data_IF_613843370884
#
_entry.id   IF_613843370884
#
_cell.length_a   1.000
_cell.length_b   1.000
_cell.length_c   1.000
_cell.angle_alpha   90.00
_cell.angle_beta   90.00
_cell.angle_gamma   90.00
#
_symmetry.space_group_name_H-M   'P 1'
#
loop_
_entity.id
_entity.type
_entity.pdbx_description
1 polymer ?
#
# COMPACT_ATOMS: atom_id res chain seq x y z
N UNK A 1 -13.05 -26.82 69.17
CA UNK A 1 -12.88 -27.43 67.67
C UNK A 1 -13.73 -27.29 66.40
N UNK A 2 -14.84 -28.27 66.47
CA UNK A 2 -15.66 -28.57 65.55
C UNK A 2 -16.45 -27.37 65.44
N UNK A 3 -16.43 -26.71 65.80
CA UNK A 3 -17.35 -24.89 65.16
C UNK A 3 -16.74 -24.65 64.81
N UNK A 4 -15.83 -23.82 65.16
CA UNK A 4 -14.26 -23.02 64.03
C UNK A 4 -13.79 -23.95 63.03
N UNK A 5 -13.78 -25.02 62.87
CA UNK A 5 -13.17 -25.77 61.64
C UNK A 5 -14.15 -26.09 60.30
N UNK A 6 -15.66 -25.92 60.80
CA UNK A 6 -17.16 -25.55 60.13
C UNK A 6 -17.21 -24.19 59.80
N UNK A 7 -16.03 -23.12 60.24
CA UNK A 7 -16.44 -21.65 59.78
C UNK A 7 -15.50 -21.92 59.24
N UNK A 8 -14.49 -22.04 59.25
CA UNK A 8 -13.44 -21.99 58.43
C UNK A 8 -13.89 -22.83 56.40
N UNK A 9 -13.92 -24.06 56.87
CA UNK A 9 -14.41 -24.38 55.75
C UNK A 9 -15.11 -23.74 54.81
N UNK A 10 -16.48 -23.43 55.59
CA UNK A 10 -17.50 -22.41 54.80
C UNK A 10 -16.56 -21.16 54.47
N UNK A 11 -15.91 -19.97 54.77
CA UNK A 11 -14.83 -19.26 54.48
C UNK A 11 -14.24 -19.56 53.23
N UNK A 12 -13.52 -21.27 53.36
CA UNK A 12 -12.58 -21.22 51.68
C UNK A 12 -13.28 -21.68 50.73
N UNK A 13 -14.90 -22.30 51.44
CA UNK A 13 -15.97 -22.49 49.91
C UNK A 13 -16.51 -21.32 49.21
N UNK A 14 -16.37 -20.04 50.41
CA UNK A 14 -17.10 -18.95 49.85
C UNK A 14 -15.92 -18.55 48.57
N UNK A 15 -14.87 -18.43 49.21
CA UNK A 15 -13.87 -18.09 48.67
C UNK A 15 -13.16 -18.76 47.13
N UNK A 16 -13.82 -19.88 47.40
CA UNK A 16 -13.56 -20.76 46.26
C UNK A 16 -14.74 -20.17 44.97
N UNK A 17 -16.11 -20.14 45.36
CA UNK A 17 -16.92 -19.26 44.30
C UNK A 17 -17.15 -18.18 44.28
N UNK A 18 -16.50 -17.58 44.91
CA UNK A 18 -15.58 -16.30 44.61
C UNK A 18 -14.93 -16.00 42.97
N UNK A 19 -13.59 -17.04 43.34
CA UNK A 19 -13.15 -17.16 42.37
C UNK A 19 -13.06 -18.01 40.89
N UNK A 20 -14.19 -18.68 41.07
CA UNK A 20 -15.71 -19.15 39.69
C UNK A 20 -16.10 -18.00 39.10
N UNK A 21 -16.16 -17.17 40.05
CA UNK A 21 -17.48 -16.08 39.27
C UNK A 21 -16.69 -15.11 38.54
N UNK A 22 -15.34 -15.04 38.55
CA UNK A 22 -14.37 -14.15 37.73
C UNK A 22 -13.51 -15.05 36.60
N UNK A 23 -14.16 -16.57 36.48
CA UNK A 23 -13.34 -17.01 35.58
C UNK A 23 -14.86 -17.36 34.29
N UNK A 24 -16.37 -16.47 34.83
CA UNK A 24 -17.18 -16.99 33.48
C UNK A 24 -16.69 -15.64 33.02
N UNK A 25 -16.11 -16.46 31.62
CA UNK A 25 -15.45 -15.75 30.31
C UNK A 25 -16.45 -14.20 30.21
N UNK A 26 -15.83 -12.94 30.10
CA UNK A 26 -15.52 -12.33 29.49
C UNK A 26 -15.40 -12.22 28.19
N UNK A 27 -16.58 -12.71 27.07
CA UNK A 27 -16.29 -12.49 25.77
C UNK A 27 -15.23 -11.15 25.49
N UNK A 28 -14.21 -12.01 25.16
CA UNK A 28 -12.87 -10.47 24.79
C UNK A 28 -14.09 -10.25 23.90
N UNK A 29 -14.09 -8.30 24.91
CA UNK A 29 -14.54 -7.84 23.52
C UNK A 29 -13.30 -7.10 22.32
N UNK A 30 -13.43 -8.25 21.19
CA UNK A 30 -11.81 -7.88 20.18
C UNK A 30 -12.47 -6.59 18.66
N UNK A 31 -11.31 -5.68 19.33
CA UNK A 31 -11.37 -4.93 17.83
C UNK A 31 -10.97 -5.43 16.67
N UNK A 32 -12.06 -5.37 15.91
CA UNK A 32 -11.97 -6.09 14.49
C UNK A 32 -11.45 -5.09 13.45
N UNK A 33 -10.33 -5.45 12.84
CA UNK A 33 -9.37 -4.64 11.83
C UNK A 33 -9.91 -6.03 10.39
N UNK A 34 -10.22 -5.20 9.75
CA UNK A 34 -9.99 -5.50 8.30
C UNK A 34 -8.77 -5.57 7.55
N UNK A 35 -8.28 -6.59 6.57
CA UNK A 35 -7.53 -6.14 5.80
C UNK A 35 -7.77 -7.01 4.15
N UNK A 36 -7.25 -6.30 3.15
CA UNK A 36 -7.82 -6.80 1.77
C UNK A 36 -6.83 -6.23 1.30
N UNK A 37 -6.24 -7.45 -0.03
CA UNK A 37 -5.29 -7.21 -0.85
C UNK A 37 -4.95 -8.32 -1.68
N UNK A 38 -4.16 -8.49 -2.82
CA UNK A 38 -3.89 -9.77 -3.27
C UNK A 38 -2.77 -10.74 -2.69
N UNK A 39 -3.67 -11.70 -2.27
CA UNK A 39 -2.64 -12.92 -1.50
C UNK A 39 -2.16 -13.59 -3.06
N UNK A 40 -2.75 -13.53 -3.85
CA UNK A 40 -2.42 -14.57 -5.14
C UNK A 40 -2.56 -13.17 -6.18
N UNK A 41 -2.36 -13.57 -7.60
CA UNK A 41 -2.00 -13.60 -8.88
C UNK A 41 -0.45 -12.18 -9.21
N UNK A 42 -1.36 -11.61 -10.02
CA UNK A 42 0.35 -10.96 -10.24
C UNK A 42 1.04 -9.67 -9.04
N UNK A 43 0.03 -9.18 -8.24
CA UNK A 43 0.53 -8.50 -6.79
C UNK A 43 0.71 -9.21 -5.56
N UNK A 44 0.39 -10.55 -5.73
CA UNK A 44 0.77 -11.36 -4.66
C UNK A 44 2.02 -11.05 -3.66
N UNK A 45 3.05 -10.75 -4.18
CA UNK A 45 4.17 -10.03 -3.62
C UNK A 45 3.46 -8.76 -2.37
N UNK A 46 3.13 -7.88 -2.75
CA UNK A 46 2.52 -6.87 -2.25
C UNK A 46 1.81 -7.07 -1.02
N UNK A 47 0.64 -7.77 -1.32
CA UNK A 47 -0.07 -8.33 -0.65
C UNK A 47 -0.09 -9.10 0.43
N UNK A 48 0.74 -10.10 -0.20
CA UNK A 48 1.92 -10.99 1.08
C UNK A 48 2.23 -9.92 2.46
N UNK A 49 3.31 -9.02 1.71
CA UNK A 49 4.50 -8.57 2.64
C UNK A 49 3.15 -7.46 3.61
N UNK A 50 2.04 -6.54 2.93
CA UNK A 50 1.06 -5.72 3.77
C UNK A 50 0.23 -7.16 4.87
N UNK A 51 -0.40 -8.20 4.62
CA UNK A 51 -1.17 -8.81 5.35
C UNK A 51 0.32 -9.22 6.41
N UNK A 52 1.38 -9.53 6.25
CA UNK A 52 2.62 -10.47 6.95
C UNK A 52 2.74 -8.91 8.25
N UNK A 53 3.13 -8.00 7.23
CA UNK A 53 3.52 -6.76 8.46
C UNK A 53 1.97 -6.75 9.27
N UNK A 54 1.32 -6.40 9.13
CA UNK A 54 0.28 -6.22 9.74
C UNK A 54 -0.13 -7.41 10.70
N UNK A 55 -0.11 -8.59 10.53
CA UNK A 55 -0.03 -9.97 11.42
C UNK A 55 1.24 -9.36 12.31
N UNK A 56 2.58 -8.59 12.01
CA UNK A 56 3.40 -8.74 13.28
C UNK A 56 2.86 -7.47 13.82
N UNK A 57 2.82 -6.50 13.79
CA UNK A 57 2.57 -5.32 14.41
C UNK A 57 0.73 -5.35 15.42
N UNK A 58 -0.17 -6.23 14.64
CA UNK A 58 -0.97 -6.79 15.83
C UNK A 58 -0.90 -7.42 16.45
N UNK A 59 0.15 -8.39 16.57
CA UNK A 59 0.56 -9.36 17.63
C UNK A 59 1.51 -8.41 18.83
N UNK A 60 2.49 -7.43 18.03
CA UNK A 60 3.41 -6.66 19.23
C UNK A 60 2.20 -5.93 19.83
N UNK A 61 1.48 -4.87 19.54
CA UNK A 61 0.45 -4.18 19.84
C UNK A 61 -0.63 -5.17 20.92
N UNK A 62 -1.05 -6.05 20.50
CA UNK A 62 -1.57 -6.77 21.31
C UNK A 62 -1.12 -7.35 22.76
N UNK A 63 0.57 -7.70 22.54
CA UNK A 63 1.47 -8.09 23.53
C UNK A 63 1.72 -6.77 24.60
N UNK A 64 1.83 -5.37 23.84
CA UNK A 64 1.66 -4.19 24.89
C UNK A 64 0.30 -4.13 25.23
N UNK A 65 -0.70 -5.03 25.41
CA UNK A 65 -2.56 -4.57 26.28
C UNK A 65 -3.37 -4.21 25.38
N UNK A 66 -3.12 -3.97 23.94
CA UNK A 66 -4.06 -3.85 22.70
C UNK A 66 -4.50 -2.71 22.51
N UNK A 67 -5.75 -2.05 22.23
CA UNK A 67 -5.75 -0.45 21.84
C UNK A 67 -7.50 -0.53 22.74
N UNK A 68 -7.36 0.41 23.75
CA UNK A 68 -8.59 0.81 24.76
C UNK A 68 -8.64 0.05 25.77
N UNK A 69 -7.26 -0.94 25.97
CA UNK A 69 -7.84 -2.01 26.77
C UNK A 69 -8.47 -3.16 25.98
N UNK A 70 -8.55 -3.25 24.92
CA UNK A 70 -9.39 -4.87 23.56
C UNK A 70 -7.86 -5.17 22.80
N UNK A 71 -7.72 -6.93 22.82
CA UNK A 71 -7.09 -7.24 21.84
C UNK A 71 -7.80 -6.66 20.67
N UNK A 72 -6.72 -6.85 19.48
CA UNK A 72 -7.23 -6.41 18.00
C UNK A 72 -7.09 -7.66 17.08
N UNK A 73 -8.17 -8.01 16.71
CA UNK A 73 -8.41 -9.34 15.50
C UNK A 73 -8.07 -8.83 14.30
N UNK A 74 -6.67 -9.08 13.76
CA UNK A 74 -6.95 -8.89 12.20
C UNK A 74 -7.73 -10.25 11.08
N UNK A 75 -8.57 -9.51 10.43
CA UNK A 75 -9.38 -10.36 9.43
C UNK A 75 -8.45 -9.78 7.91
N UNK A 76 -8.42 -11.28 7.64
CA UNK A 76 -7.79 -10.99 5.86
C UNK A 76 -8.34 -11.81 5.24
N UNK A 77 -8.58 -10.89 3.95
CA UNK A 77 -8.83 -11.96 2.48
C UNK A 77 -8.50 -11.29 1.62
N UNK A 78 -8.12 -12.63 0.34
CA UNK A 78 -7.13 -12.22 -0.44
C UNK A 78 -8.67 -11.67 -2.08
N UNK A 79 -7.99 -10.79 -2.48
CA UNK A 79 -9.13 -9.68 -3.02
C UNK A 79 -8.34 -10.75 -4.99
N UNK A 80 -7.36 -11.43 -5.17
CA UNK A 80 -6.96 -11.94 -6.01
C UNK A 80 -6.74 -11.00 -7.61
N UNK A 81 -6.51 -9.67 -7.02
CA UNK A 81 -6.20 -8.71 -7.57
C UNK A 81 -7.53 -8.15 -8.89
N UNK A 82 -8.41 -8.52 -8.49
CA UNK A 82 -9.93 -8.51 -9.07
C UNK A 82 -10.39 -7.20 -8.68
N UNK A 83 -11.04 -6.16 -9.55
CA UNK A 83 -12.21 -5.19 -8.77
C UNK A 83 -13.81 -6.45 -8.09
N UNK A 84 -13.63 -6.75 -8.99
CA UNK A 84 -15.28 -7.16 -8.45
C UNK A 84 -15.31 -8.15 -7.14
N UNK A 85 -13.91 -9.44 -7.09
CA UNK A 85 -13.42 -9.61 -5.84
C UNK A 85 -13.61 -8.95 -4.71
N UNK A 86 -12.96 -7.91 -4.88
CA UNK A 86 -12.57 -6.69 -4.10
C UNK A 86 -13.90 -6.30 -3.12
N UNK A 87 -14.88 -5.60 -4.26
CA UNK A 87 -16.53 -5.55 -3.95
C UNK A 87 -16.78 -6.82 -3.10
N UNK A 88 -16.87 -7.86 -3.37
CA UNK A 88 -17.26 -9.41 -2.42
C UNK A 88 -16.65 -9.25 -1.11
N UNK A 89 -15.44 -9.43 -0.81
CA UNK A 89 -14.73 -8.80 0.35
C UNK A 89 -14.98 -7.71 1.49
N UNK A 90 -14.98 -6.79 0.50
CA UNK A 90 -15.46 -5.14 0.96
C UNK A 90 -17.21 -5.96 1.93
N UNK A 91 -17.57 -6.09 0.73
CA UNK A 91 -19.48 -6.86 1.37
C UNK A 91 -19.09 -7.53 2.76
N UNK A 92 -18.29 -8.45 3.01
CA UNK A 92 -18.27 -9.40 3.49
C UNK A 92 -17.67 -8.98 5.19
N UNK A 93 -16.00 -8.21 4.68
CA UNK A 93 -15.74 -7.59 6.43
C UNK A 93 -16.70 -6.56 6.71
N UNK A 94 -17.50 -5.64 6.21
CA UNK A 94 -18.43 -4.69 6.28
C UNK A 94 -19.82 -5.50 7.26
N UNK A 95 -20.22 -6.27 6.82
CA UNK A 95 -22.09 -7.11 6.60
C UNK A 95 -21.23 -8.01 7.74
N UNK A 96 -20.56 -8.88 7.49
CA UNK A 96 -20.67 -10.33 8.56
C UNK A 96 -19.43 -10.18 9.28
N UNK A 97 -18.45 -9.96 9.20
CA UNK A 97 -16.88 -9.63 9.84
C UNK A 97 -17.48 -8.46 11.32
N UNK A 98 -18.20 -7.41 10.37
CA UNK A 98 -18.20 -6.35 11.10
C UNK A 98 -16.95 -5.36 11.88
N UNK A 99 -16.25 -4.98 10.95
CA UNK A 99 -14.71 -4.42 11.12
C UNK A 99 -15.20 -3.16 11.39
N UNK A 100 -14.18 -2.45 12.18
CA UNK A 100 -14.20 -1.06 12.69
C UNK A 100 -13.82 -0.04 11.52
N UNK A 101 -12.34 -0.99 10.78
CA UNK A 101 -12.14 0.17 9.03
C UNK A 101 -11.47 -1.15 8.67
N UNK A 102 -10.89 -0.73 7.29
CA UNK A 102 -10.65 -1.78 6.49
C UNK A 102 -8.83 -1.10 6.32
N UNK A 103 -7.75 -1.73 6.39
CA UNK A 103 -6.49 -1.52 5.35
C UNK A 103 -6.64 -2.21 4.23
N UNK A 104 -6.00 -1.18 3.19
CA UNK A 104 -6.36 -1.83 1.97
C UNK A 104 -7.78 -1.58 1.35
N UNK A 105 -7.96 -2.20 0.25
CA UNK A 105 -6.77 -2.72 -0.67
C UNK A 105 -5.72 -1.76 -1.04
N UNK A 106 -5.19 -2.12 -1.94
CA UNK A 106 -3.35 -1.43 -2.23
C UNK A 106 -3.54 -0.96 -3.75
N UNK A 107 -4.64 -1.76 -4.69
CA UNK A 107 -4.42 -1.10 -6.15
C UNK A 107 -5.83 -0.02 -6.48
N UNK A 108 -5.70 0.72 -6.85
CA UNK A 108 -6.07 1.93 -7.23
C UNK A 108 -8.03 1.41 -7.72
N UNK A 109 -8.16 0.67 -8.82
CA UNK A 109 -9.26 0.29 -9.34
C UNK A 109 -10.10 -0.57 -7.90
N UNK A 110 -8.93 -1.24 -7.21
CA UNK A 110 -10.01 -2.07 -5.97
C UNK A 110 -10.64 -1.02 -5.19
N UNK A 111 -9.91 -0.06 -4.81
CA UNK A 111 -10.38 1.37 -3.74
C UNK A 111 -11.35 2.01 -4.19
N UNK A 112 -11.65 2.15 -5.96
CA UNK A 112 -12.40 2.67 -6.57
C UNK A 112 -13.46 1.74 -6.49
N UNK A 113 -13.68 0.42 -7.17
CA UNK A 113 -14.84 -0.12 -6.74
C UNK A 113 -15.59 -0.60 -5.42
N UNK A 114 -15.05 -0.50 -4.74
CA UNK A 114 -15.34 -0.66 -3.08
C UNK A 114 -16.51 0.60 -2.85
N UNK A 115 -16.02 1.75 -3.27
CA UNK A 115 -16.57 3.03 -2.46
C UNK A 115 -18.33 2.32 -1.97
N UNK A 116 -19.05 2.30 -3.41
CA UNK A 116 -20.41 2.30 -2.27
C UNK A 116 -20.21 1.09 -1.45
N UNK A 117 -19.82 0.26 -1.16
CA UNK A 117 -19.89 -1.08 -0.03
C UNK A 117 -19.73 0.28 1.18
N UNK A 118 -18.26 0.77 1.42
CA UNK A 118 -18.19 1.32 2.50
C UNK A 118 -19.22 2.69 2.57
N UNK A 119 -19.36 3.61 1.71
CA UNK A 119 -20.69 5.15 1.81
C UNK A 119 -21.94 3.81 2.17
N UNK A 120 -22.24 2.74 1.98
CA UNK A 120 -23.40 1.70 2.57
C UNK A 120 -23.40 1.67 3.92
N UNK A 121 -22.30 1.08 4.32
CA UNK A 121 -21.60 0.25 5.59
C UNK A 121 -20.97 1.41 6.54
N UNK A 122 -20.87 2.44 6.28
CA UNK A 122 -20.27 3.80 6.80
C UNK A 122 -18.40 2.82 7.41
N UNK A 123 -18.35 2.12 7.32
CA UNK A 123 -16.60 1.96 7.46
C UNK A 123 -15.97 2.33 6.55
N UNK A 124 -14.94 2.87 7.22
CA UNK A 124 -13.50 3.56 6.34
C UNK A 124 -12.67 2.55 6.04
N UNK A 125 -12.12 3.16 4.91
CA UNK A 125 -10.74 1.73 4.15
C UNK A 125 -9.64 3.19 4.21
N UNK A 126 -8.11 2.75 4.46
CA UNK A 126 -6.84 3.28 4.84
C UNK A 126 -6.08 2.29 3.67
N UNK A 127 -6.37 3.17 2.18
CA UNK A 127 -5.02 2.26 1.54
C UNK A 127 -3.79 2.87 1.66
N UNK A 128 -2.99 1.79 1.53
CA UNK A 128 -1.79 2.00 1.33
C UNK A 128 -1.25 2.44 0.21
N UNK A 129 -1.17 2.14 -0.86
CA UNK A 129 -0.72 2.26 -2.04
C UNK A 129 -1.75 2.75 -3.25
N UNK A 130 -2.37 3.25 -2.94
CA UNK A 130 -3.51 3.75 -4.09
C UNK A 130 -3.35 4.94 -4.37
N UNK A 131 -2.92 5.30 -5.36
CA UNK A 131 -2.46 6.57 -5.70
C UNK A 131 -3.53 7.14 -7.01
N UNK A 132 -4.51 7.06 -7.40
CA UNK A 132 -5.00 7.34 -8.01
C UNK A 132 -5.83 8.52 -7.20
N UNK A 133 -6.02 9.60 -8.06
CA UNK A 133 -6.86 10.88 -7.24
C UNK A 133 -8.19 10.54 -6.99
N UNK A 134 -8.87 9.21 -8.14
CA UNK A 134 -10.29 9.42 -8.19
C UNK A 134 -10.44 8.14 -6.72
N UNK A 135 -9.46 7.81 -6.20
CA UNK A 135 -9.32 6.94 -4.64
C UNK A 135 -10.43 7.59 -3.58
N UNK A 136 -10.32 9.25 -3.41
CA UNK A 136 -10.54 10.27 -2.28
C UNK A 136 -11.79 10.76 -2.81
N UNK A 137 -11.09 11.66 -4.03
CA UNK A 137 -12.30 12.19 -4.70
C UNK A 137 -12.61 12.06 -5.66
N UNK A 138 -13.67 11.77 -6.42
CA UNK A 138 -14.35 12.00 -8.21
C UNK A 138 -15.35 12.92 -8.07
N UNK A 139 -14.89 13.51 -9.81
CA UNK A 139 -16.29 14.52 -10.11
C UNK A 139 -16.17 15.52 -8.72
N UNK A 140 -15.37 15.79 -8.26
CA UNK A 140 -14.98 17.33 -7.43
C UNK A 140 -16.36 16.49 -5.80
N UNK A 141 -16.29 15.55 -5.84
CA UNK A 141 -17.10 15.22 -4.70
C UNK A 141 -15.74 14.13 -3.89
N UNK A 142 -15.68 14.41 -2.41
CA UNK A 142 -15.46 13.58 -1.51
C UNK A 142 -16.09 12.36 -1.54
N UNK A 143 -15.12 11.33 -1.36
CA UNK A 143 -15.29 10.10 -0.71
C UNK A 143 -15.13 9.80 0.89
N UNK A 144 -16.51 9.97 1.62
CA UNK A 144 -16.64 10.24 3.05
C UNK A 144 -15.82 9.08 3.70
N UNK A 145 -15.61 7.71 3.25
CA UNK A 145 -15.36 6.31 4.22
C UNK A 145 -13.82 6.07 3.02
N UNK A 146 -13.12 6.85 2.48
CA UNK A 146 -12.19 6.67 1.57
C UNK A 146 -10.87 7.41 1.68
N UNK A 147 -9.78 6.70 2.80
CA UNK A 147 -8.46 7.33 3.02
C UNK A 147 -7.49 6.89 2.61
N UNK A 148 -6.44 6.94 2.26
CA UNK A 148 -5.21 6.68 1.76
C UNK A 148 -3.70 7.39 2.63
N UNK A 149 -2.56 6.58 3.05
CA UNK A 149 -1.23 7.52 4.08
C UNK A 149 -0.42 7.36 2.23
N UNK A 150 -0.18 6.82 1.18
CA UNK A 150 0.55 7.45 0.24
C UNK A 150 0.28 8.76 -0.66
N UNK A 151 1.15 9.00 -1.09
CA UNK A 151 1.02 10.08 -2.49
C UNK A 151 0.34 9.96 -3.35
N UNK A 152 -0.27 10.90 -4.58
CA UNK A 152 -0.87 10.72 -5.58
C UNK A 152 -0.34 10.43 -6.88
N UNK A 153 -1.02 10.13 -7.63
CA UNK A 153 -0.65 10.31 -9.11
C UNK A 153 0.29 11.74 -9.71
N UNK A 154 -0.65 12.68 -9.17
CA UNK A 154 0.07 14.25 -9.75
C UNK A 154 1.21 14.10 -9.22
N UNK A 155 1.39 14.02 -7.98
CA UNK A 155 2.75 13.76 -7.39
C UNK A 155 3.81 13.33 -7.68
N UNK A 156 3.45 11.99 -8.12
CA UNK A 156 4.30 10.86 -8.65
C UNK A 156 4.14 11.25 -10.33
N UNK A 157 3.86 11.49 -10.95
CA UNK A 157 3.70 12.68 -12.02
C UNK A 157 4.58 13.58 -12.26
N UNK A 158 4.85 14.21 -11.45
CA UNK A 158 5.68 15.52 -11.17
C UNK A 158 7.50 14.87 -10.95
N UNK A 159 7.13 13.78 -9.47
CA UNK A 159 8.13 13.29 -9.59
C UNK A 159 9.21 12.84 -11.22
N UNK A 160 8.42 11.89 -11.43
CA UNK A 160 8.96 11.02 -12.67
C UNK A 160 9.21 12.28 -14.06
N UNK A 161 8.48 13.18 -14.34
CA UNK A 161 8.69 13.91 -15.09
C UNK A 161 9.75 14.95 -14.95
N UNK A 162 10.06 15.67 -13.74
CA UNK A 162 11.15 16.01 -13.02
C UNK A 162 12.22 15.54 -13.30
N UNK A 163 12.03 14.21 -12.67
CA UNK A 163 13.54 13.57 -12.78
C UNK A 163 14.07 13.23 -14.09
N UNK A 164 13.28 12.28 -15.24
CA UNK A 164 13.58 12.38 -16.52
C UNK A 164 13.91 13.31 -17.29
N UNK A 165 13.49 14.89 -16.75
CA UNK A 165 14.00 16.31 -17.91
C UNK A 165 14.80 17.00 -17.04
N UNK A 166 14.76 17.16 -15.51
CA UNK A 166 15.53 18.24 -14.77
C UNK A 166 16.92 17.22 -14.15
N UNK A 167 16.89 15.62 -13.88
CA UNK A 167 17.98 15.29 -13.41
C UNK A 167 18.92 14.16 -14.49
N UNK A 168 17.80 13.36 -15.34
CA UNK A 168 18.72 12.65 -16.56
C UNK A 168 18.97 13.31 -17.82
N UNK A 169 18.32 14.88 -17.74
CA UNK A 169 18.24 15.79 -18.88
C UNK A 169 18.29 15.10 -20.07
N UNK A 170 17.19 14.11 -19.98
CA UNK A 170 16.46 13.49 -21.37
C UNK A 170 14.89 14.22 -21.30
N UNK A 171 15.04 14.89 -23.13
CA UNK A 171 13.80 15.05 -23.27
C UNK A 171 13.04 14.36 -24.24
N UNK A 172 12.93 12.96 -24.65
CA UNK A 172 12.25 12.33 -25.61
C UNK A 172 12.30 11.35 -24.75
N UNK A 173 10.63 10.94 -24.68
CA UNK A 173 10.24 9.36 -23.92
C UNK A 173 8.85 9.11 -24.50
N UNK A 174 8.86 7.58 -24.98
CA UNK A 174 8.12 6.65 -24.92
C UNK A 174 7.43 6.47 -23.59
N UNK A 175 5.80 6.11 -23.64
CA UNK A 175 4.87 5.47 -22.59
C UNK A 175 4.43 3.98 -23.23
N UNK A 176 5.12 3.19 -22.24
CA UNK A 176 4.07 1.37 -22.57
C UNK A 176 3.08 1.59 -20.84
N UNK A 177 1.60 1.35 -20.95
CA UNK A 177 0.69 1.34 -20.08
C UNK A 177 -0.99 0.18 -20.23
N UNK A 178 -0.95 -0.05 -18.74
CA UNK A 178 -1.97 -0.70 -19.29
C UNK A 178 -3.51 -0.30 -19.83
N UNK A 179 -4.43 0.10 -20.66
CA UNK A 179 -5.17 0.88 -20.56
C UNK A 179 -6.44 1.02 -19.80
N UNK A 180 -6.53 -0.73 -19.25
CA UNK A 180 -7.34 -0.44 -18.33
C UNK A 180 -7.16 -0.23 -17.38
N UNK A 181 -6.26 -0.20 -16.59
CA UNK A 181 -5.76 0.11 -15.58
C UNK A 181 -6.00 1.37 -15.11
N UNK A 182 -6.50 2.22 -13.85
CA UNK A 182 -6.77 3.63 -13.65
C UNK A 182 -5.56 3.49 -12.57
N UNK A 183 -4.93 3.27 -12.06
CA UNK A 183 -3.63 3.87 -11.48
C UNK A 183 -2.58 4.31 -13.06
N UNK A 184 -2.58 2.90 -14.28
CA UNK A 184 -1.89 3.17 -15.04
C UNK A 184 -1.96 4.90 -15.58
N UNK A 185 -3.61 4.60 -16.13
CA UNK A 185 -3.71 5.62 -16.73
C UNK A 185 -3.68 7.23 -15.79
N UNK A 186 -3.94 7.29 -15.00
CA UNK A 186 -4.04 8.62 -14.01
C UNK A 186 -2.52 9.00 -13.66
N UNK A 187 -1.46 7.95 -14.01
CA UNK A 187 0.12 8.11 -13.51
C UNK A 187 0.72 8.52 -14.91
N UNK A 188 -0.24 7.93 -16.08
CA UNK A 188 0.63 8.28 -17.40
C UNK A 188 0.19 9.88 -18.00
N UNK A 189 -0.80 9.95 -17.74
CA UNK A 189 -1.28 11.56 -17.88
C UNK A 189 -0.53 12.48 -17.06
N UNK A 190 -0.36 12.28 -15.72
CA UNK A 190 0.36 13.54 -15.35
C UNK A 190 1.66 13.49 -15.32
N UNK A 191 2.52 11.97 -15.55
CA UNK A 191 3.87 12.45 -16.21
C UNK A 191 3.35 13.09 -17.66
N UNK A 192 2.80 12.77 -18.51
CA UNK A 192 2.80 13.40 -19.83
C UNK A 192 2.79 15.02 -19.46
N UNK A 193 1.35 15.65 -18.51
CA UNK A 193 1.32 17.07 -18.22
C UNK A 193 2.85 17.35 -17.92
N UNK A 194 3.67 17.17 -17.19
CA UNK A 194 4.34 17.41 -15.91
C UNK A 194 5.71 17.17 -17.24
N UNK A 195 6.25 16.41 -18.01
CA UNK A 195 7.28 16.48 -18.88
C UNK A 195 7.11 17.15 -20.14
N UNK A 196 6.06 17.41 -20.69
CA UNK A 196 5.93 18.03 -21.77
C UNK A 196 5.95 19.67 -21.63
N UNK A 197 5.11 20.38 -20.06
CA UNK A 197 5.40 21.39 -19.55
C UNK A 197 6.82 21.85 -19.12
N UNK A 198 8.01 20.86 -19.04
CA UNK A 198 9.37 21.37 -18.89
C UNK A 198 9.73 21.25 -20.19
N UNK A 199 9.39 21.10 -21.63
CA UNK A 199 9.59 20.93 -23.05
C UNK A 199 10.13 19.67 -23.05
N UNK A 200 9.72 18.63 -22.33
CA UNK A 200 9.83 17.24 -23.06
C UNK A 200 9.04 16.94 -24.25
N UNK A 201 9.38 15.38 -24.94
CA UNK A 201 8.18 15.28 -25.83
C UNK A 201 8.05 13.75 -25.47
N UNK A 202 6.96 13.65 -25.38
CA UNK A 202 6.66 12.00 -25.92
C UNK A 202 6.48 11.58 -27.12
N UNK A 203 7.13 10.70 -27.40
CA UNK A 203 7.66 10.47 -28.89
C UNK A 203 6.51 9.04 -29.41
N UNK A 204 6.00 8.38 -28.26
CA UNK A 204 5.33 7.42 -28.55
C UNK A 204 4.72 6.82 -27.18
N UNK A 205 3.05 6.50 -27.51
CA UNK A 205 2.43 6.49 -26.27
C UNK A 205 1.67 5.14 -27.05
N UNK A 206 2.01 3.92 -26.29
CA UNK A 206 1.55 2.62 -26.90
C UNK A 206 0.52 1.80 -25.39
N UNK A 207 -0.65 1.16 -26.03
CA UNK A 207 -1.49 0.54 -24.73
C UNK A 207 -1.28 -0.74 -24.75
N UNK A 208 -1.43 -1.68 -23.88
CA UNK A 208 -1.58 -3.00 -23.80
C UNK A 208 -2.86 -3.27 -22.97
N UNK A 209 -3.51 -4.48 -23.23
CA UNK A 209 -4.62 -5.10 -22.02
C UNK A 209 -4.12 -5.89 -20.74
N UNK A 210 -4.62 -5.78 -20.05
CA UNK A 210 -3.81 -6.27 -18.32
C UNK A 210 -4.01 -7.54 -19.02
N UNK A 211 -3.36 -8.52 -18.80
CA UNK A 211 -3.52 -9.90 -18.89
C UNK A 211 -2.50 -10.83 -20.33
N UNK A 212 -1.86 -9.47 -21.20
CA UNK A 212 -1.07 -9.89 -22.20
C UNK A 212 0.25 -10.11 -21.90
N UNK A 213 0.81 -11.14 -22.86
CA UNK A 213 2.22 -11.44 -22.65
C UNK A 213 3.09 -11.35 -23.71
N UNK A 214 2.80 -10.73 -24.52
CA UNK A 214 3.20 -10.30 -25.78
C UNK A 214 3.31 -8.88 -26.13
N UNK A 215 4.27 -8.25 -25.44
CA UNK A 215 4.44 -6.74 -26.31
C UNK A 215 5.24 -6.32 -27.34
N UNK A 216 5.95 -7.24 -28.45
CA UNK A 216 6.81 -7.20 -29.48
C UNK A 216 5.99 -5.98 -29.97
N UNK A 217 4.44 -6.03 -30.69
CA UNK A 217 4.16 -4.69 -31.57
C UNK A 217 4.15 -3.60 -31.07
N UNK A 218 3.97 -3.36 -29.57
CA UNK A 218 4.00 -1.84 -28.97
C UNK A 218 6.08 -1.04 -28.67
N UNK A 219 6.70 -2.31 -28.66
CA UNK A 219 8.21 -2.35 -28.11
C UNK A 219 8.55 -1.91 -29.67
N UNK A 220 8.59 -2.35 -30.46
CA UNK A 220 8.56 -2.07 -32.05
C UNK A 220 8.19 -0.62 -32.35
N UNK A 221 7.57 -0.13 -32.33
CA UNK A 221 7.23 1.10 -32.22
C UNK A 221 7.42 2.17 -31.21
N UNK A 222 7.66 1.45 -30.37
CA UNK A 222 8.31 2.23 -29.39
C UNK A 222 10.36 2.42 -29.82
N UNK A 223 10.44 1.32 -30.28
CA UNK A 223 11.89 1.29 -30.94
C UNK A 223 12.10 2.41 -32.08
N UNK A 224 11.27 2.41 -32.72
CA UNK A 224 11.57 3.16 -34.12
C UNK A 224 10.93 4.89 -34.33
N UNK A 225 10.28 5.14 -32.95
CA UNK A 225 9.75 6.48 -32.31
C UNK A 225 11.04 6.88 -31.58
N UNK A 226 12.57 6.49 -31.69
CA UNK A 226 13.76 6.65 -30.99
C UNK A 226 13.37 7.70 -29.87
N UNK A 227 12.59 7.26 -28.69
CA UNK A 227 13.09 7.73 -27.49
C UNK A 227 14.46 7.67 -26.58
N UNK A 228 14.56 8.52 -25.50
CA UNK A 228 15.83 7.80 -24.67
C UNK A 228 15.08 7.47 -23.20
N UNK A 229 14.42 7.14 -23.24
CA UNK A 229 14.15 6.27 -21.84
C UNK A 229 12.42 5.95 -22.05
N UNK A 230 11.63 4.84 -21.43
CA UNK A 230 10.15 4.29 -21.52
C UNK A 230 10.12 4.65 -20.40
N UNK A 231 8.74 5.05 -20.13
CA UNK A 231 8.24 5.67 -18.84
C UNK A 231 6.85 3.99 -18.83
N UNK A 232 6.92 3.12 -17.67
CA UNK A 232 6.15 2.46 -17.62
C UNK A 232 5.50 2.54 -16.20
N UNK A 233 4.54 3.27 -16.15
CA UNK A 233 3.29 3.16 -15.05
C UNK A 233 2.35 2.12 -14.85
N UNK A 234 3.23 1.01 -14.70
CA UNK A 234 2.39 -0.25 -14.10
C UNK A 234 3.07 -0.84 -13.24
N UNK A 235 2.58 -2.14 -12.75
CA UNK A 235 3.10 -3.07 -12.27
C UNK A 235 4.14 -4.15 -12.37
N UNK A 236 5.22 -4.45 -11.06
CA UNK A 236 5.76 -5.43 -11.59
C UNK A 236 6.52 -6.63 -12.24
N UNK A 237 5.33 -7.33 -12.19
CA UNK A 237 5.35 -8.66 -12.74
C UNK A 237 5.21 -8.06 -14.59
N UNK A 238 4.57 -6.88 -15.23
CA UNK A 238 4.57 -6.50 -16.83
C UNK A 238 5.26 -5.96 -16.67
N UNK A 239 6.22 -5.22 -16.02
CA UNK A 239 7.56 -4.57 -15.91
C UNK A 239 8.73 -5.27 -15.89
N UNK A 240 8.50 -6.77 -15.33
CA UNK A 240 9.76 -7.92 -15.84
C UNK A 240 9.59 -8.30 -17.38
N UNK A 241 8.39 -8.24 -17.88
CA UNK A 241 7.75 -9.37 -18.90
C UNK A 241 8.35 -8.36 -20.33
N UNK A 242 8.09 -6.91 -19.93
CA UNK A 242 8.35 -5.78 -20.62
C UNK A 242 9.84 -5.42 -20.88
N UNK A 243 10.87 -5.67 -19.88
CA UNK A 243 11.74 -5.88 -19.53
C UNK A 243 12.61 -6.52 -20.79
N UNK A 244 12.51 -7.77 -20.36
CA UNK A 244 12.74 -9.12 -21.30
C UNK A 244 12.83 -9.42 -22.94
N UNK A 245 11.43 -8.57 -23.08
CA UNK A 245 10.94 -8.59 -24.89
C UNK A 245 11.21 -7.22 -25.12
N UNK A 246 12.08 -6.29 -24.44
CA UNK A 246 12.76 -5.31 -24.89
C UNK A 246 14.28 -5.54 -25.02
N UNK A 247 14.84 -6.24 -24.47
CA UNK A 247 15.93 -6.58 -24.54
C UNK A 247 16.21 -7.70 -25.51
N UNK A 248 15.55 -8.87 -25.89
CA UNK A 248 15.27 -9.75 -26.80
C UNK A 248 15.30 -8.69 -28.50
N UNK A 249 14.35 -7.94 -28.10
CA UNK A 249 14.34 -6.67 -29.22
C UNK A 249 15.75 -5.77 -29.84
N UNK A 250 16.50 -5.99 -29.00
CA UNK A 250 17.55 -4.89 -28.98
C UNK A 250 17.41 -3.82 -28.12
N UNK A 251 16.61 -3.46 -27.69
CA UNK A 251 15.82 -2.07 -26.72
C UNK A 251 16.97 -2.11 -25.48
N UNK A 252 18.29 -1.40 -25.43
CA UNK A 252 18.38 -1.39 -24.02
C UNK A 252 18.78 -0.14 -23.51
N UNK A 253 17.64 1.13 -23.63
CA UNK A 253 16.98 1.97 -23.12
C UNK A 253 16.71 1.94 -21.75
N UNK A 254 16.96 2.75 -20.67
CA UNK A 254 16.23 2.71 -19.18
C UNK A 254 15.12 2.65 -19.72
N UNK A 255 13.88 2.06 -18.52
CA UNK A 255 13.17 2.49 -18.12
C UNK A 255 12.61 2.68 -16.98
N UNK A 256 11.59 3.89 -16.76
CA UNK A 256 11.14 4.25 -15.77
C UNK A 256 9.69 4.09 -15.43
N UNK A 257 9.41 3.02 -13.99
CA UNK A 257 8.56 2.73 -13.33
C UNK A 257 8.00 3.43 -12.22
N UNK A 258 6.12 3.58 -12.12
CA UNK A 258 5.96 3.95 -10.89
C UNK A 258 6.43 3.35 -9.48
N UNK A 259 5.81 3.85 -8.69
CA UNK A 259 5.40 2.93 -7.35
C UNK A 259 5.18 1.19 -7.82
N UNK A 260 4.24 0.96 -8.40
CA UNK A 260 3.95 -0.25 -8.85
C UNK A 260 4.84 -1.27 -9.49
N UNK A 261 6.22 -0.66 -9.98
CA UNK A 261 7.03 -1.29 -10.65
C UNK A 261 8.17 -1.59 -9.68
N UNK A 262 7.98 -1.30 -7.93
CA UNK A 262 9.32 -1.55 -7.23
C UNK A 262 9.00 -2.62 -6.25
N UNK A 263 9.23 -3.64 -6.23
CA UNK A 263 9.53 -5.01 -5.83
C UNK A 263 10.86 -5.69 -5.60
N UNK A 264 11.41 -6.58 -4.56
CA UNK A 264 12.01 -7.49 -4.50
C UNK A 264 11.93 -8.56 -5.87
N UNK A 265 10.92 -8.95 -6.28
CA UNK A 265 10.68 -9.47 -7.61
C UNK A 265 11.29 -9.56 -8.57
N UNK A 266 11.73 -7.88 -8.81
CA UNK A 266 12.60 -7.48 -10.07
C UNK A 266 13.80 -8.43 -10.26
N UNK A 267 14.32 -8.63 -9.27
CA UNK A 267 15.52 -9.35 -8.88
C UNK A 267 15.82 -10.76 -9.74
N UNK A 268 14.76 -11.62 -9.78
CA UNK A 268 14.32 -12.78 -10.57
C UNK A 268 14.63 -12.52 -11.71
N UNK A 269 14.37 -11.15 -12.30
CA UNK A 269 15.29 -10.46 -13.55
C UNK A 269 16.18 -9.58 -14.29
N UNK A 270 17.18 -9.60 -12.93
CA UNK A 270 18.27 -8.67 -12.35
C UNK A 270 18.50 -8.10 -13.91
N UNK A 271 19.35 -9.30 -14.95
CA UNK A 271 19.84 -8.63 -15.99
C UNK A 271 19.00 -7.49 -16.86
N UNK A 272 17.84 -8.05 -16.88
CA UNK A 272 16.87 -7.40 -17.74
C UNK A 272 16.57 -6.11 -17.02
N UNK A 273 15.98 -5.78 -16.18
CA UNK A 273 15.91 -4.53 -15.49
C UNK A 273 16.93 -3.59 -15.12
N UNK A 274 18.39 -4.65 -15.18
CA UNK A 274 19.82 -3.49 -14.44
C UNK A 274 19.30 -2.16 -15.42
N UNK A 275 19.77 -1.05 -14.49
CA UNK A 275 20.33 0.53 -14.73
C UNK A 275 19.14 1.09 -14.78
N UNK A 276 17.45 0.65 -14.87
CA UNK A 276 16.18 1.05 -14.70
C UNK A 276 16.13 1.95 -13.42
N UNK A 277 14.69 2.60 -13.64
CA UNK A 277 14.62 3.31 -12.19
C UNK A 277 13.05 2.79 -11.94
N UNK A 278 12.84 3.18 -10.62
CA UNK A 278 11.47 3.13 -10.14
C UNK A 278 11.39 3.99 -9.24
N UNK A 279 10.04 4.86 -8.63
CA UNK A 279 9.89 5.63 -8.06
C UNK A 279 8.94 5.09 -6.83
N UNK A 280 9.61 5.47 -5.65
CA UNK A 280 8.95 4.87 -3.67
C UNK A 280 8.40 6.07 -3.12
N UNK A 281 7.90 5.75 -2.20
CA UNK A 281 7.52 6.49 -1.04
C UNK A 281 8.38 6.83 -0.25
N UNK A 282 8.96 5.77 0.16
CA UNK A 282 10.84 5.21 0.53
C UNK A 282 11.48 4.71 0.18
N UNK A 283 12.80 4.93 0.24
CA UNK A 283 13.91 4.37 -0.19
C UNK A 283 14.18 2.87 0.63
N UNK A 284 13.77 1.85 -0.42
CA UNK A 284 14.09 0.15 0.41
C UNK A 284 15.28 0.20 1.01
N UNK A 285 16.28 0.81 0.63
CA UNK A 285 17.33 0.94 0.77
C UNK A 285 17.82 1.84 2.30
N UNK A 286 16.88 2.61 2.39
CA UNK A 286 17.59 3.26 3.80
C UNK A 286 17.34 3.02 5.05
N UNK A 287 18.63 3.42 5.49
CA UNK A 287 19.46 2.52 7.01
C UNK A 287 18.09 2.44 8.15
N UNK A 288 17.48 3.40 8.31
CA UNK A 288 16.17 4.45 9.20
C UNK A 288 15.57 3.02 9.26
N UNK A 289 15.09 2.01 7.51
CA UNK A 289 14.38 1.24 7.98
C UNK A 289 14.90 -0.20 8.43
N UNK A 290 16.09 0.10 8.58
CA UNK A 290 16.65 -1.28 8.64
C UNK A 290 16.70 -2.74 9.83
N UNK A 291 16.32 -2.08 10.92
CA UNK A 291 15.54 -2.31 12.30
C UNK A 291 14.34 -3.34 11.69
N UNK A 292 13.48 -2.49 10.99
CA UNK A 292 12.01 -3.02 10.77
C UNK A 292 11.73 -4.12 9.82
N UNK A 293 12.43 -4.24 8.78
CA UNK A 293 13.46 -5.30 7.93
C UNK A 293 13.79 -6.18 8.19
N UNK A 294 14.84 -6.26 8.92
CA UNK A 294 15.42 -7.60 10.04
C UNK A 294 13.89 -8.22 11.07
N UNK A 295 13.83 -7.17 11.76
CA UNK A 295 12.46 -7.76 12.26
C UNK A 295 11.51 -8.40 11.60
N UNK A 296 11.12 -7.68 10.18
CA UNK A 296 10.00 -9.17 9.52
C UNK A 296 10.96 -9.59 8.44
N UNK A 297 12.10 -9.80 8.38
CA UNK A 297 13.20 -11.28 7.81
C UNK A 297 12.86 -12.31 8.81
N UNK A 298 13.26 -11.80 10.15
CA UNK A 298 13.79 -12.70 11.30
C UNK A 298 12.03 -13.66 11.92
N UNK A 299 10.77 -12.61 11.30
CA UNK A 299 9.51 -13.37 11.67
C UNK A 299 9.35 -14.37 10.60
N UNK A 300 9.82 -13.81 9.10
CA UNK A 300 9.18 -14.22 7.99
C UNK A 300 10.41 -15.44 7.38
N UNK A 301 10.83 -16.21 7.88
CA UNK A 301 12.06 -17.34 7.26
C UNK A 301 13.18 -16.18 6.24
N UNK A 302 13.74 -14.71 6.75
CA UNK A 302 14.01 -14.27 5.60
C UNK A 302 13.84 -13.59 4.44
N UNK A 303 12.39 -13.65 4.41
CA UNK A 303 11.23 -13.06 3.52
C UNK A 303 11.92 -11.49 3.56
N UNK A 304 12.09 -11.12 2.46
CA UNK A 304 12.51 -9.10 2.29
C UNK A 304 11.17 -8.69 2.03
N UNK A 305 11.16 -7.45 2.68
CA UNK A 305 9.99 -6.73 2.48
C UNK A 305 9.62 -6.10 1.27
N UNK A 306 8.46 -5.73 1.19
CA UNK A 306 8.28 -4.97 0.09
C UNK A 306 8.26 -2.91 0.29
N UNK A 307 7.93 -2.65 -0.57
CA UNK A 307 7.56 -1.01 -0.51
C UNK A 307 6.24 -1.06 0.73
N UNK A 308 5.02 -2.43 0.23
CA UNK A 308 3.71 -2.33 0.83
C UNK A 308 4.07 -2.45 2.62
N UNK A 309 5.11 -3.22 2.81
CA UNK A 309 5.49 -3.53 4.33
C UNK A 309 5.34 -2.27 5.09
N UNK A 310 6.20 -1.23 4.87
CA UNK A 310 6.48 -0.13 5.56
C UNK A 310 4.83 1.17 5.04
N UNK A 311 4.27 0.80 3.75
CA UNK A 311 3.11 1.20 4.00
C UNK A 311 1.41 0.85 4.62
N UNK A 312 1.98 -0.26 5.06
CA UNK A 312 1.09 -1.08 6.16
C UNK A 312 1.46 -0.92 7.51
N UNK A 313 2.97 -0.60 7.68
CA UNK A 313 3.26 0.11 9.17
C UNK A 313 2.33 1.16 9.41
N UNK A 314 2.55 1.97 8.05
CA UNK A 314 2.02 3.76 8.49
C UNK A 314 0.47 3.47 8.57
N UNK A 315 0.23 2.96 7.67
CA UNK A 315 -1.53 2.62 8.10
C UNK A 315 -1.81 2.29 9.30
N UNK A 316 -1.19 1.36 9.77
CA UNK A 316 -1.97 0.71 11.09
C UNK A 316 -0.92 1.83 12.17
N UNK A 317 -0.05 2.32 12.07
CA UNK A 317 0.04 3.28 12.81
C UNK A 317 -1.05 4.73 13.18
N UNK A 318 -1.44 4.80 11.92
CA UNK A 318 -2.52 6.10 11.78
C UNK A 318 -3.85 5.73 12.30
N UNK A 319 -4.23 4.41 12.10
CA UNK A 319 -5.50 3.19 12.44
C UNK A 319 -5.37 3.40 14.22
N UNK A 320 -3.56 3.27 14.99
CA UNK A 320 -3.86 3.08 16.12
C UNK A 320 -4.03 4.48 16.47
N UNK A 321 -3.67 5.41 16.08
CA UNK A 321 -3.82 7.30 16.72
C UNK A 321 -5.03 7.54 16.45
N UNK A 322 -5.76 7.22 15.39
CA UNK A 322 -7.42 7.30 14.82
C UNK A 322 -8.42 7.00 16.47
N UNK A 323 -7.98 5.44 16.53
CA UNK A 323 -8.97 4.85 17.30
C UNK A 323 -8.58 5.37 18.52
N UNK A 324 -7.53 5.66 19.08
CA UNK A 324 -7.14 6.06 20.57
C UNK A 324 -7.75 7.65 20.70
N UNK A 325 -7.43 8.26 19.69
CA UNK A 325 -8.04 9.75 19.21
C UNK A 325 -9.70 9.57 19.38
N UNK A 326 -10.82 8.54 18.79
CA UNK A 326 -11.98 8.36 19.08
C UNK A 326 -12.32 8.19 20.33
N UNK A 327 -11.53 7.59 21.16
CA UNK A 327 -11.66 6.52 22.45
C UNK A 327 -13.01 5.44 21.58
N UNK A 328 -13.13 4.91 20.79
CA UNK A 328 -14.35 4.56 20.44
C UNK A 328 -13.78 3.54 19.10
N UNK A 329 -14.20 2.59 18.76
CA UNK A 329 -14.56 1.71 17.87
C UNK A 329 -15.38 2.07 16.30
N UNK A 330 -16.58 2.74 16.87
CA UNK A 330 -17.36 3.35 16.29
C UNK A 330 -16.77 3.68 14.54
N UNK A 331 -16.87 3.08 13.30
CA UNK A 331 -16.36 3.04 12.33
C UNK A 331 -16.31 4.66 11.79
N UNK A 332 -17.62 5.93 11.97
CA UNK A 332 -17.60 6.35 11.78
C UNK A 332 -16.91 7.60 12.80
N UNK A 333 -16.61 7.43 13.49
CA UNK A 333 -15.80 8.34 14.64
C UNK A 333 -14.29 7.89 14.42
N UNK A 334 -13.62 6.86 14.00
CA UNK A 334 -12.75 6.47 13.59
C UNK A 334 -12.28 6.95 12.24
N UNK A 335 -13.02 7.16 11.24
CA UNK A 335 -12.74 7.91 10.06
C UNK A 335 -13.08 9.63 10.35
N UNK A 336 -13.20 10.54 10.98
CA UNK A 336 -13.12 11.24 11.74
C UNK A 336 -11.89 11.86 11.85
N UNK A 337 -11.71 10.50 12.96
CA UNK A 337 -10.38 10.63 13.59
C UNK A 337 -9.09 10.86 12.97
N UNK A 338 -9.03 9.93 11.53
CA UNK A 338 -8.33 10.13 10.62
C UNK A 338 -7.50 11.50 10.09
N UNK A 339 -8.80 12.50 10.03
CA UNK A 339 -8.75 14.08 9.72
C UNK A 339 -7.67 14.56 11.16
N UNK A 340 -7.71 14.13 12.31
CA UNK A 340 -7.39 14.79 13.44
C UNK A 340 -6.20 14.50 13.80
N UNK A 341 -5.83 13.55 13.56
CA UNK A 341 -4.36 13.43 14.73
C UNK A 341 -3.25 12.87 12.74
N UNK A 342 -2.07 13.37 13.17
CA UNK A 342 -0.70 13.33 12.90
C UNK A 342 0.42 12.19 13.14
N UNK A 343 0.89 11.53 12.75
CA UNK A 343 1.72 10.17 13.14
C UNK A 343 2.75 10.27 12.21
N UNK A 344 4.22 10.13 12.42
CA UNK A 344 5.56 9.90 11.91
C UNK A 344 5.80 8.20 11.53
N UNK A 345 5.44 7.82 10.23
CA UNK A 345 5.32 6.63 9.63
C UNK A 345 6.58 6.81 9.14
N UNK A 346 7.12 5.35 8.29
CA UNK A 346 8.45 5.15 7.93
C UNK A 346 8.22 5.51 6.33
N UNK A 347 7.50 6.18 5.76
CA UNK A 347 7.42 6.88 5.15
C UNK A 347 6.98 8.37 4.93
N UNK A 348 7.42 9.18 5.99
CA UNK A 348 7.80 10.38 6.47
C UNK A 348 6.34 10.84 7.52
N UNK A 349 6.13 11.96 7.73
CA UNK A 349 4.68 12.28 8.24
C UNK A 349 3.63 12.21 7.64
N UNK A 350 2.70 11.50 8.16
CA UNK A 350 1.33 11.42 7.62
C UNK A 350 0.24 12.22 8.38
N UNK A 351 -0.42 13.37 7.84
CA UNK A 351 -1.34 14.40 8.31
C UNK A 351 -2.74 14.39 7.07
N UNK A 352 -3.60 13.47 7.37
CA UNK A 352 -4.50 13.55 6.52
C UNK A 352 -5.46 14.77 6.44
N UNK A 353 -5.81 15.32 5.18
CA UNK A 353 -6.53 16.71 5.34
C UNK A 353 -7.82 16.25 4.47
N UNK A 354 -8.93 17.21 5.79
CA UNK A 354 -10.25 16.80 5.80
C UNK A 354 -10.94 17.06 4.28
N UNK A 355 -10.38 18.10 3.59
CA UNK A 355 -10.71 18.54 2.28
C UNK A 355 -10.97 17.26 1.48
N UNK A 356 -9.98 16.24 1.11
CA UNK A 356 -9.72 15.56 0.10
C UNK A 356 -9.53 14.19 0.68
N UNK A 357 -9.13 14.13 1.90
CA UNK A 357 -8.39 12.72 2.51
C UNK A 357 -7.37 12.18 2.30
N UNK A 358 -6.42 12.98 1.46
CA UNK A 358 -5.09 12.80 1.42
C UNK A 358 -3.87 13.09 2.35
N UNK A 359 -3.24 12.46 2.45
CA UNK A 359 -1.79 12.99 3.04
C UNK A 359 -1.48 14.36 2.74
N UNK A 360 -0.77 15.03 3.32
CA UNK A 360 -0.22 16.40 2.89
C UNK A 360 1.21 16.24 3.05
N UNK A 361 1.96 16.92 2.18
CA UNK A 361 3.33 17.31 2.45
C UNK A 361 4.39 15.73 2.23
N UNK A 362 3.89 14.82 1.21
CA UNK A 362 4.51 13.82 0.82
C UNK A 362 5.40 14.15 -0.19
N UNK A 363 6.75 13.58 -0.25
CA UNK A 363 7.72 13.73 -0.97
C UNK A 363 7.53 12.23 -1.62
N UNK A 364 7.95 11.74 -2.42
CA UNK A 364 8.40 10.48 -3.18
C UNK A 364 10.41 10.31 -3.49
N UNK A 365 10.48 9.14 -3.60
CA UNK A 365 12.10 9.12 -3.94
C UNK A 365 11.64 8.22 -5.33
N UNK A 366 13.33 8.62 -5.81
CA UNK A 366 13.85 7.66 -7.16
C UNK A 366 14.98 6.53 -6.74
N UNK A 367 15.07 5.55 -7.28
CA UNK A 367 15.59 4.30 -7.18
C UNK A 367 16.15 3.51 -8.53
N UNK A 368 17.63 3.59 -8.17
CA UNK A 368 17.42 2.75 -10.03
C UNK A 368 17.78 1.38 -9.39
N UNK A 369 17.82 0.57 -10.33
CA UNK A 369 17.65 -1.24 -10.26
C UNK A 369 19.33 -1.52 -10.05
N UNK A 370 19.73 -1.70 -9.62
CA UNK A 370 21.41 -2.46 -9.39
C UNK A 370 20.97 -3.78 -9.49
N UNK A 371 20.71 -4.77 -10.63
CA UNK A 371 20.62 -5.70 -11.05
C UNK A 371 21.77 -6.56 -10.98
N UNK A 372 23.32 -6.34 -10.80
CA UNK A 372 24.30 -7.00 -10.67
C UNK A 372 24.35 -7.45 -9.02
N UNK A 373 23.71 -6.44 -8.36
CA UNK A 373 23.68 -6.69 -6.74
C UNK A 373 23.00 -6.98 -6.29
N UNK A 374 21.74 -7.11 -6.99
CA UNK A 374 20.33 -7.17 -6.91
C UNK A 374 19.71 -6.28 -5.36
N UNK A 375 19.80 -5.37 -5.92
CA UNK A 375 19.70 -3.84 -4.52
C UNK A 375 19.17 -3.03 -5.58
N UNK A 376 18.73 -1.86 -4.71
CA UNK A 376 18.39 -0.61 -5.14
C UNK A 376 19.59 0.40 -4.71
N UNK A 377 19.73 1.33 -5.34
CA UNK A 377 20.35 2.52 -5.01
C UNK A 377 19.52 4.09 -5.24
N UNK A 378 19.64 4.29 -4.30
CA UNK A 378 18.82 5.82 -3.71
C UNK A 378 19.37 6.71 -4.63
N UNK A 379 18.83 7.11 -5.62
CA UNK A 379 19.01 8.42 -6.46
C UNK A 379 19.08 10.01 -5.66
N UNK A 380 17.65 10.04 -5.25
CA UNK A 380 17.22 11.42 -4.99
C UNK A 380 16.04 11.16 -3.93
N UNK A 381 15.27 12.51 -3.47
CA UNK A 381 14.14 12.65 -2.68
C UNK A 381 13.54 13.97 -3.99
N UNK A 382 12.82 13.54 -4.38
CA UNK A 382 11.76 14.58 -4.99
C UNK A 382 10.61 15.07 -4.21
N UNK A 383 10.07 16.55 -3.63
CA UNK A 383 8.98 17.19 -3.37
C UNK A 383 8.03 16.57 -4.22
N UNK A 384 6.32 16.02 -3.31
CA UNK A 384 5.28 16.41 -4.22
C UNK A 384 4.60 17.46 -4.63
N UNK A 385 5.34 18.47 -4.05
CA UNK A 385 4.34 19.67 -3.63
C UNK A 385 4.92 20.45 -4.71
#
# INVERSE_FOLDING_TARGET
MRKTMKLVALILSCLMVLGILSACGKKNDTIKLGWMGSLTGDQAAYGTCESQTLKMLVEEKNAAGGILGKQIELICYDTKGDAQEAVNVAKRLCAQDKVCAIIGPNASGQCIAIQSVLDQYKVPDLSTVATNEKVTVQDGKLKEYNFRVCFLDPQQGKIAGSFVYDELKLTKAAILYDINDDYAKGLKDNFIKVFTAKGGTVVAEEAYTGGDTDFTAQLTKIKEAGPQIIFTPIFYQDFIMIHKQARTLGIDLPMLGGDGCASEVLFDAADAVDGSYVINHVSLVDPAGDSFRKQYADKWNGAKMELNGYMAHDAFLLWCAAVEKAGSVDPQAIAKAYCEVEVNGMAGKIKISATDHNPVGKSGCVEQIDGKNKTYKFITYIAAD
#
